data_IF_273366097127
#
_entry.id   IF_273366097127
#
_cell.length_a   1.000
_cell.length_b   1.000
_cell.length_c   1.000
_cell.angle_alpha   90.00
_cell.angle_beta   90.00
_cell.angle_gamma   90.00
#
_symmetry.space_group_name_H-M   'P 1'
#
loop_
_entity.id
_entity.type
_entity.pdbx_description
1 polymer ?
#
# COMPACT_ATOMS: atom_id res chain seq x y z
N UNK A 1 -7.28 26.50 -19.63
CA UNK A 1 -9.22 25.93 -20.08
C UNK A 1 -8.72 24.69 -20.13
N UNK A 2 -9.13 23.92 -18.55
CA UNK A 2 -8.71 22.39 -18.65
C UNK A 2 -9.77 21.81 -18.57
N UNK A 3 -11.00 21.49 -19.57
CA UNK A 3 -11.51 20.13 -19.34
C UNK A 3 -11.58 18.93 -19.32
N UNK A 4 -11.35 18.72 -17.95
CA UNK A 4 -11.30 16.94 -17.48
C UNK A 4 -13.38 16.63 -17.62
N UNK A 5 -13.08 15.92 -18.06
CA UNK A 5 -14.95 15.86 -18.90
C UNK A 5 -15.33 14.78 -17.90
N UNK A 6 -15.96 15.33 -16.44
CA UNK A 6 -16.53 14.10 -16.05
C UNK A 6 -17.79 12.89 -16.69
N UNK A 7 -16.85 11.89 -17.25
CA UNK A 7 -17.54 10.84 -17.73
C UNK A 7 -17.58 9.45 -17.28
N UNK A 8 -18.54 9.25 -16.32
CA UNK A 8 -19.45 7.89 -16.31
C UNK A 8 -18.23 6.71 -15.90
N UNK A 9 -16.64 7.05 -15.22
CA UNK A 9 -16.14 6.18 -14.53
C UNK A 9 -17.07 5.57 -13.38
N UNK A 10 -17.76 5.00 -13.18
CA UNK A 10 -18.00 4.33 -12.27
C UNK A 10 -16.72 3.58 -11.33
N UNK A 11 -15.25 4.18 -11.28
CA UNK A 11 -14.59 3.77 -10.74
C UNK A 11 -13.91 4.23 -8.99
N UNK A 12 -13.96 3.40 -8.16
CA UNK A 12 -13.54 3.86 -6.88
C UNK A 12 -12.12 3.75 -6.46
N UNK A 13 -10.91 4.82 -6.18
CA UNK A 13 -9.62 4.82 -5.94
C UNK A 13 -10.06 4.54 -4.39
N UNK A 14 -9.00 3.04 -3.93
CA UNK A 14 -8.95 3.49 -2.54
C UNK A 14 -7.37 3.29 -2.55
N UNK A 15 -6.89 4.43 -1.44
CA UNK A 15 -5.78 4.11 -1.58
C UNK A 15 -5.50 3.58 0.02
N UNK A 16 -4.10 3.18 0.49
CA UNK A 16 -4.37 2.31 1.63
C UNK A 16 -3.02 2.09 2.04
N UNK A 17 -2.40 1.86 3.26
CA UNK A 17 -1.27 2.18 4.29
C UNK A 17 -1.40 0.51 5.02
N UNK A 18 -0.76 -0.67 4.74
CA UNK A 18 -0.09 -1.34 5.79
C UNK A 18 1.15 -0.93 6.71
N UNK A 19 0.76 -1.72 7.83
CA UNK A 19 2.08 -1.09 8.96
C UNK A 19 1.56 -2.25 9.95
N UNK A 20 2.77 -3.30 9.72
CA UNK A 20 2.78 -4.38 10.48
C UNK A 20 4.46 -4.83 11.09
N UNK A 21 4.29 -6.02 12.49
CA UNK A 21 5.53 -6.59 12.67
C UNK A 21 5.72 -7.96 12.78
N UNK A 22 6.26 -8.10 11.57
CA UNK A 22 6.38 -9.83 11.40
C UNK A 22 7.01 -10.38 12.42
N UNK A 23 6.67 -11.51 12.89
CA UNK A 23 7.20 -12.35 14.15
C UNK A 23 8.46 -13.33 13.72
N UNK A 24 9.13 -12.47 12.95
CA UNK A 24 10.63 -12.93 12.78
C UNK A 24 11.60 -12.29 14.25
N UNK A 25 13.00 -12.87 14.41
CA UNK A 25 13.57 -12.79 15.40
C UNK A 25 13.74 -11.40 16.05
N UNK A 26 14.22 -10.95 14.87
CA UNK A 26 14.41 -9.51 14.52
C UNK A 26 12.94 -8.22 14.47
N UNK A 27 11.81 -9.16 14.74
CA UNK A 27 10.90 -8.28 14.63
C UNK A 27 10.76 -6.91 13.29
N UNK A 28 10.81 -7.13 12.19
CA UNK A 28 11.10 -6.52 11.54
C UNK A 28 9.70 -5.81 10.85
N UNK A 29 10.01 -4.39 10.72
CA UNK A 29 8.83 -3.32 10.57
C UNK A 29 8.58 -3.08 9.45
N UNK A 30 7.06 -3.68 8.53
CA UNK A 30 6.83 -3.61 7.51
C UNK A 30 5.68 -2.04 7.00
N UNK A 31 6.05 -1.02 6.63
CA UNK A 31 5.19 0.03 6.41
C UNK A 31 5.25 0.10 4.59
N UNK A 32 4.02 -0.38 3.87
CA UNK A 32 3.80 -0.41 2.55
C UNK A 32 1.94 0.96 2.14
N UNK A 33 2.20 1.28 1.22
CA UNK A 33 1.37 2.49 0.52
C UNK A 33 1.32 2.03 -0.46
N UNK A 34 0.13 1.36 -0.91
CA UNK A 34 -0.65 1.33 -2.12
C UNK A 34 -2.10 1.62 -2.20
N UNK A 35 -2.35 1.05 -3.51
CA UNK A 35 -4.30 2.05 -3.73
C UNK A 35 -4.62 1.15 -4.98
N UNK A 36 -5.88 0.62 -5.09
CA UNK A 36 -6.71 -0.47 -5.21
C UNK A 36 -7.70 0.30 -6.11
N UNK A 37 -7.78 0.08 -7.48
CA UNK A 37 -8.71 0.92 -7.86
C UNK A 37 -9.85 -0.10 -8.62
N UNK A 38 -11.37 0.04 -7.71
CA UNK A 38 -12.21 -1.02 -8.33
C UNK A 38 -12.84 -0.32 -9.39
N UNK A 39 -13.54 -0.66 -10.46
CA UNK A 39 -14.75 -0.69 -11.43
C UNK A 39 -16.08 -1.11 -10.85
N UNK A 40 -16.61 -0.05 -10.63
CA UNK A 40 -18.59 -0.70 -10.77
C UNK A 40 -19.17 -0.89 -11.83
N UNK A 41 -20.03 -1.80 -12.21
CA UNK A 41 -20.96 -1.63 -13.66
C UNK A 41 -22.66 -0.65 -13.06
N UNK A 42 -23.41 -0.92 -13.43
CA UNK A 42 -24.18 0.39 -13.46
C UNK A 42 -25.40 -0.11 -12.13
N UNK A 43 -25.42 -1.04 -11.39
CA UNK A 43 -26.03 -1.87 -10.46
C UNK A 43 -24.75 -1.64 -9.26
N UNK A 44 -23.09 -0.67 -9.15
CA UNK A 44 -22.43 -0.33 -8.39
C UNK A 44 -22.33 -1.76 -7.48
N UNK A 45 -22.01 -2.80 -8.55
CA UNK A 45 -21.22 -4.02 -8.39
C UNK A 45 -19.84 -3.62 -9.02
N UNK A 46 -18.58 -4.16 -7.94
CA UNK A 46 -17.26 -4.44 -8.56
C UNK A 46 -17.15 -5.44 -9.44
N UNK A 47 -16.86 -5.24 -10.56
CA UNK A 47 -16.85 -6.21 -11.89
C UNK A 47 -15.11 -6.22 -12.16
N UNK A 48 -14.11 -5.16 -11.46
CA UNK A 48 -13.08 -5.49 -11.66
C UNK A 48 -12.06 -5.15 -10.50
N UNK A 49 -10.82 -5.60 -10.00
CA UNK A 49 -10.23 -5.54 -8.86
C UNK A 49 -9.07 -5.01 -10.16
N UNK A 50 -8.04 -4.04 -9.79
CA UNK A 50 -6.52 -3.79 -10.01
C UNK A 50 -5.86 -3.12 -8.59
N UNK A 51 -5.50 -4.04 -8.22
CA UNK A 51 -4.28 -3.49 -7.36
C UNK A 51 -2.84 -2.95 -7.58
N UNK A 52 -2.72 -1.57 -7.36
CA UNK A 52 -1.26 -0.85 -7.60
C UNK A 52 -0.55 -0.67 -6.59
N UNK A 53 0.15 -1.44 -6.24
CA UNK A 53 1.46 -1.17 -4.79
C UNK A 53 2.52 -0.50 -5.37
N UNK A 54 2.09 0.83 -4.65
CA UNK A 54 3.50 1.97 -5.33
C UNK A 54 4.73 1.63 -4.57
N UNK A 55 4.98 0.70 -4.17
CA UNK A 55 6.08 -0.11 -3.77
C UNK A 55 6.86 -1.18 -4.73
N UNK A 56 8.02 -1.35 -4.92
CA UNK A 56 8.42 -2.40 -5.60
C UNK A 56 9.12 -3.35 -4.80
N UNK A 57 8.02 -4.46 -4.84
CA UNK A 57 8.08 -6.09 -4.03
C UNK A 57 9.40 -5.95 -3.36
N UNK A 58 10.76 -5.79 -3.85
CA UNK A 58 11.88 -5.61 -3.65
C UNK A 58 12.46 -4.86 -2.44
N UNK A 59 11.44 -3.66 -2.15
CA UNK A 59 11.66 -2.67 -1.03
C UNK A 59 10.60 -3.33 -0.12
N UNK A 60 9.65 -3.64 -0.34
CA UNK A 60 9.33 -4.74 0.78
C UNK A 60 9.50 -5.60 1.43
N UNK A 61 10.36 -6.66 0.63
CA UNK A 61 11.43 -7.71 0.95
C UNK A 61 12.26 -7.08 1.61
N UNK A 62 12.83 -6.27 1.26
CA UNK A 62 13.70 -5.55 1.96
C UNK A 62 13.71 -5.34 3.38
N UNK A 63 12.46 -5.01 3.56
CA UNK A 63 12.05 -4.20 5.02
C UNK A 63 12.04 -5.60 5.71
N UNK A 64 11.70 -6.78 5.15
CA UNK A 64 11.57 -7.86 6.21
C UNK A 64 13.21 -8.53 6.41
N UNK A 65 14.10 -8.34 5.95
CA UNK A 65 15.62 -8.51 5.96
C UNK A 65 16.39 -7.36 6.47
N UNK A 66 16.17 -5.97 6.86
CA UNK A 66 16.53 -5.08 7.99
C UNK A 66 16.00 -5.17 9.16
N UNK A 67 17.26 -5.30 10.38
CA UNK A 67 16.62 -5.11 11.39
C UNK A 67 16.31 -3.87 12.21
N UNK A 68 15.17 -4.29 12.74
CA UNK A 68 14.77 -2.87 13.27
C UNK A 68 15.83 -2.33 14.53
N UNK A 69 16.99 -2.02 14.25
CA UNK A 69 17.86 -1.89 14.88
C UNK A 69 17.06 -0.47 16.07
N UNK A 70 16.96 -1.00 17.11
CA UNK A 70 16.88 0.39 18.35
C UNK A 70 17.95 1.07 18.38
N UNK A 71 17.84 1.93 17.79
CA UNK A 71 18.74 2.98 18.19
C UNK A 71 18.53 3.58 19.58
N UNK A 72 19.00 2.94 20.61
CA UNK A 72 18.45 3.24 21.86
C UNK A 72 19.89 4.12 21.55
N UNK A 73 20.13 5.62 21.94
CA UNK A 73 21.46 6.64 22.34
C UNK A 73 21.11 6.64 23.45
N UNK A 74 22.00 5.62 24.09
CA UNK A 74 22.30 5.78 25.81
C UNK A 74 22.32 4.29 26.30
N UNK A 75 23.94 3.85 26.18
CA UNK A 75 24.56 3.48 27.07
C UNK A 75 25.91 3.69 27.61
N UNK A 76 26.37 4.19 28.06
CA UNK A 76 27.86 4.72 28.34
C UNK A 76 28.95 5.60 27.76
#
# INVERSE_FOLDING_TARGET
>A
MDQDVDSGTNSVLATWKLRTYLRFPWRPLISIVGATVYELNEDFKIVRHTESWNVSALEAVGQIFTPSFDRRPGEQ
#
